data_IF_107151135543
#
_entry.id   IF_107151135543
#
_cell.length_a   1.000
_cell.length_b   1.000
_cell.length_c   1.000
_cell.angle_alpha   90.00
_cell.angle_beta   90.00
_cell.angle_gamma   90.00
#
_symmetry.space_group_name_H-M   'P 1'
#
loop_
_entity.id
_entity.type
_entity.pdbx_description
1 polymer ?
#
# COMPACT_ATOMS: atom_id res chain seq x y z
N UNK A 1 -18.98 -10.83 7.57
CA UNK A 1 -18.02 -10.82 6.54
C UNK A 1 -17.16 -9.97 6.91
N UNK A 2 -16.03 -10.06 6.93
CA UNK A 2 -15.03 -8.95 7.56
C UNK A 2 -15.35 -7.69 6.43
N UNK A 3 -15.12 -6.80 6.87
CA UNK A 3 -15.02 -5.70 5.50
C UNK A 3 -13.93 -5.10 5.73
N UNK A 4 -13.61 -5.11 3.93
CA UNK A 4 -12.23 -3.66 3.74
C UNK A 4 -13.01 -2.55 3.77
N UNK A 5 -12.39 -1.46 4.25
CA UNK A 5 -12.63 -0.21 4.20
C UNK A 5 -11.47 0.36 3.24
N UNK A 6 -12.07 0.99 2.12
CA UNK A 6 -11.15 1.36 0.99
C UNK A 6 -10.99 3.40 1.19
N UNK A 7 -10.98 3.77 1.70
CA UNK A 7 -10.64 5.54 1.93
C UNK A 7 -9.96 6.48 0.71
N UNK A 8 -9.73 5.42 -0.32
CA UNK A 8 -8.88 5.71 -1.46
C UNK A 8 -8.31 7.37 -1.93
N UNK A 9 -7.28 8.01 -1.21
CA UNK A 9 -7.00 9.82 -1.50
C UNK A 9 -6.04 9.80 -2.83
N UNK A 10 -6.93 9.90 -4.11
CA UNK A 10 -5.74 9.71 -5.20
C UNK A 10 -4.86 10.36 -5.24
N UNK A 11 -3.91 9.84 -5.60
CA UNK A 11 -2.57 10.40 -6.42
C UNK A 11 -2.87 10.98 -7.71
N UNK A 12 -3.98 11.79 -8.28
CA UNK A 12 -3.58 12.27 -9.53
C UNK A 12 -3.46 13.64 -8.85
N UNK A 13 -2.66 14.19 -9.45
CA UNK A 13 -2.24 15.63 -9.39
C UNK A 13 -0.96 16.37 -9.07
N UNK A 14 -0.59 17.39 -9.03
CA UNK A 14 0.82 17.82 -9.31
C UNK A 14 0.58 18.44 -7.02
N UNK A 15 -0.25 17.69 -6.23
CA UNK A 15 0.39 18.09 -5.56
C UNK A 15 1.35 17.88 -4.56
N UNK A 16 1.70 18.00 -3.31
CA UNK A 16 2.83 17.95 -3.08
C UNK A 16 2.43 17.25 -1.55
N UNK A 17 3.49 16.15 -0.72
CA UNK A 17 3.15 15.08 0.07
C UNK A 17 2.91 15.71 1.49
N UNK A 18 2.67 16.95 1.52
CA UNK A 18 2.34 17.56 2.63
C UNK A 18 0.75 17.42 2.28
N UNK A 19 0.13 18.19 1.00
CA UNK A 19 -0.91 17.79 0.74
C UNK A 19 -1.91 16.88 0.59
N UNK A 20 -1.20 15.66 0.61
CA UNK A 20 -1.35 14.22 0.77
C UNK A 20 -1.70 13.84 2.13
N UNK A 21 -0.59 13.87 2.57
CA UNK A 21 -0.58 14.02 4.58
C UNK A 21 -1.99 14.77 4.90
N UNK A 22 -2.56 16.13 4.74
CA UNK A 22 -3.42 16.77 5.50
C UNK A 22 -5.00 16.93 4.55
N UNK A 23 -5.00 16.04 3.26
CA UNK A 23 -5.91 15.19 2.48
C UNK A 23 -6.21 13.89 3.13
N UNK A 24 -5.51 12.89 3.71
CA UNK A 24 -5.59 11.63 3.78
C UNK A 24 -6.26 12.04 5.75
N UNK A 25 -5.81 12.95 6.36
CA UNK A 25 -5.69 12.95 8.06
C UNK A 25 -7.35 13.32 7.93
N UNK A 26 -8.15 14.21 7.36
CA UNK A 26 -9.23 14.51 7.46
C UNK A 26 -10.14 13.53 6.79
N UNK A 27 -9.71 12.77 5.58
CA UNK A 27 -10.80 11.50 5.54
C UNK A 27 -10.52 10.26 6.24
N UNK A 28 -9.74 9.94 6.67
CA UNK A 28 -9.47 9.12 8.27
C UNK A 28 -10.07 9.24 9.00
N UNK A 29 -9.68 10.54 9.98
CA UNK A 29 -10.81 11.20 11.10
C UNK A 29 -12.09 10.73 10.75
N UNK A 30 -12.49 11.52 9.60
CA UNK A 30 -14.27 11.34 8.89
C UNK A 30 -14.50 10.06 9.13
N UNK A 31 -14.00 9.27 8.59
CA UNK A 31 -13.93 7.57 8.38
C UNK A 31 -14.48 6.74 9.86
N UNK A 32 -13.14 7.35 10.64
CA UNK A 32 -13.07 6.38 12.16
C UNK A 32 -14.45 6.83 13.02
N UNK A 33 -14.78 7.93 13.00
CA UNK A 33 -16.07 8.68 13.61
C UNK A 33 -17.34 8.18 12.89
N UNK A 34 -17.79 8.37 11.69
CA UNK A 34 -18.96 7.73 11.10
C UNK A 34 -18.73 6.12 11.18
N UNK A 35 -17.88 5.20 11.24
CA UNK A 35 -17.59 3.58 11.72
C UNK A 35 -17.71 3.65 13.20
N UNK A 36 -17.82 4.26 14.28
CA UNK A 36 -17.83 4.43 15.67
C UNK A 36 -19.60 4.89 15.52
N UNK A 37 -19.83 6.12 14.73
CA UNK A 37 -21.69 6.52 14.86
C UNK A 37 -21.95 5.14 14.31
N UNK A 38 -21.66 4.20 13.33
CA UNK A 38 -22.85 3.54 12.51
C UNK A 38 -22.05 2.17 14.23
N UNK A 39 -21.47 1.72 15.13
CA UNK A 39 -21.45 0.98 15.60
C UNK A 39 -20.70 -0.25 15.41
N UNK A 40 -19.97 0.07 14.06
CA UNK A 40 -18.92 -1.06 13.31
C UNK A 40 -17.70 -1.69 14.49
N UNK A 41 -17.56 -3.12 14.88
CA UNK A 41 -16.81 -3.25 15.75
C UNK A 41 -15.13 -3.42 14.63
N UNK A 42 -14.52 -2.57 15.36
CA UNK A 42 -12.76 -2.37 14.44
C UNK A 42 -11.91 -3.33 14.74
N UNK A 43 -11.88 -4.32 15.31
CA UNK A 43 -11.58 -5.56 15.59
C UNK A 43 -11.57 -6.99 14.48
N UNK A 44 -12.94 -6.33 13.78
CA UNK A 44 -13.55 -7.43 12.96
C UNK A 44 -13.20 -6.36 11.15
N UNK A 45 -12.49 -5.50 10.68
CA UNK A 45 -12.23 -4.67 9.88
C UNK A 45 -10.80 -4.75 9.33
N UNK A 46 -10.40 -4.66 8.27
CA UNK A 46 -9.08 -4.11 7.87
C UNK A 46 -9.28 -3.00 7.04
N UNK A 47 -8.46 -2.32 7.42
CA UNK A 47 -8.37 -0.67 6.41
C UNK A 47 -7.49 -0.90 5.36
N UNK A 48 -7.88 -0.37 3.55
CA UNK A 48 -6.98 -0.17 2.80
C UNK A 48 -7.13 1.03 2.63
N UNK A 49 -6.28 1.55 2.96
CA UNK A 49 -5.45 3.38 2.27
C UNK A 49 -4.58 3.68 1.35
N UNK A 50 -4.35 4.16 0.67
CA UNK A 50 -3.26 4.79 0.10
C UNK A 50 -2.43 4.96 0.95
N UNK A 51 -0.57 4.92 0.67
CA UNK A 51 0.16 5.98 1.38
C UNK A 51 0.22 7.41 0.91
N UNK A 52 0.83 7.81 1.69
CA UNK A 52 1.49 9.37 1.92
C UNK A 52 2.21 9.08 1.35
N UNK A 53 2.31 9.61 0.21
CA UNK A 53 3.47 10.13 -1.39
C UNK A 53 3.03 11.56 -1.93
N UNK A 54 3.46 11.86 -2.74
CA UNK A 54 3.25 13.35 -3.52
C UNK A 54 2.40 12.84 -5.10
N UNK A 55 1.66 13.65 -5.90
CA UNK A 55 0.71 13.48 -6.81
C UNK A 55 1.90 13.47 -7.99
N UNK A 56 1.22 12.28 -8.92
CA UNK A 56 2.38 11.83 -9.64
C UNK A 56 2.62 13.01 -10.92
N UNK A 57 1.89 13.88 -10.64
CA UNK A 57 2.10 15.11 -11.75
C UNK A 57 2.67 16.19 -11.06
N UNK A 58 3.48 16.21 -9.65
CA UNK A 58 4.28 16.98 -9.02
C UNK A 58 5.30 17.72 -9.39
N UNK A 59 6.20 16.58 -9.95
CA UNK A 59 7.48 16.52 -10.86
C UNK A 59 8.80 16.55 -9.41
N UNK A 60 8.26 15.89 -8.18
CA UNK A 60 8.61 15.27 -6.85
C UNK A 60 8.81 13.99 -6.87
N UNK A 61 9.34 12.97 -6.83
CA UNK A 61 9.30 11.49 -6.15
C UNK A 61 9.91 11.50 -4.51
N UNK A 62 8.77 11.23 -4.01
CA UNK A 62 9.19 11.26 -2.30
C UNK A 62 9.69 9.60 -2.39
N UNK A 63 10.84 9.69 -1.51
CA UNK A 63 11.92 8.35 -1.32
C UNK A 63 11.48 7.75 -0.23
N UNK A 64 11.27 6.11 -0.67
CA UNK A 64 10.19 4.93 0.45
C UNK A 64 10.80 5.35 2.14
N UNK A 65 11.90 6.11 2.16
CA UNK A 65 11.63 6.59 3.26
C UNK A 65 10.75 7.98 4.27
N UNK A 66 10.73 8.88 3.58
CA UNK A 66 9.73 9.83 3.41
C UNK A 66 8.17 9.45 3.71
N UNK A 67 8.31 8.45 2.20
CA UNK A 67 7.03 7.72 2.29
C UNK A 67 6.39 6.96 3.80
N UNK A 68 7.38 6.04 4.09
CA UNK A 68 7.33 5.49 5.21
C UNK A 68 6.97 6.27 6.35
N UNK A 69 8.06 7.20 6.68
CA UNK A 69 7.89 8.75 8.23
C UNK A 69 6.09 8.86 7.46
N UNK A 70 6.11 9.79 6.89
CA UNK A 70 4.74 10.46 6.77
C UNK A 70 3.50 9.21 7.15
N UNK A 71 3.54 8.17 6.22
CA UNK A 71 2.60 7.61 6.21
C UNK A 71 2.15 7.00 7.32
N UNK A 72 3.02 6.12 8.28
CA UNK A 72 3.20 5.79 10.00
C UNK A 72 3.07 7.08 10.71
N UNK A 73 3.17 8.37 10.79
CA UNK A 73 3.10 9.58 11.88
C UNK A 73 1.73 9.69 11.14
N UNK A 74 0.89 9.59 10.47
CA UNK A 74 -0.55 10.04 9.92
C UNK A 74 -0.80 8.74 10.78
N UNK A 75 -1.05 7.76 10.33
CA UNK A 75 -1.90 6.69 11.07
C UNK A 75 -1.61 6.21 12.61
N UNK A 76 -0.60 6.68 13.15
CA UNK A 76 -0.19 7.02 14.81
C UNK A 76 -1.75 7.77 15.39
N UNK A 77 -1.65 9.26 14.05
CA UNK A 77 -2.72 10.12 14.66
C UNK A 77 -4.13 9.63 14.23
N UNK A 78 -4.51 8.76 13.58
CA UNK A 78 -5.84 8.90 12.76
C UNK A 78 -6.49 7.33 12.79
N UNK A 79 -5.66 6.58 13.30
CA UNK A 79 -6.24 5.10 13.42
C UNK A 79 -6.01 4.45 14.40
N UNK A 80 -7.06 3.79 14.62
CA UNK A 80 -7.69 3.09 16.09
C UNK A 80 -6.51 1.84 16.23
N UNK A 81 -5.50 1.85 17.44
CA UNK A 81 -5.30 0.32 17.70
C UNK A 81 -5.79 -0.82 17.76
N UNK A 82 -7.39 -0.63 17.96
CA UNK A 82 -8.14 -1.77 17.61
C UNK A 82 -8.23 -2.30 16.42
N UNK A 83 -7.90 -1.49 15.02
CA UNK A 83 -8.22 -2.03 13.52
C UNK A 83 -6.96 -3.56 13.84
N UNK A 84 -7.26 -4.52 13.89
CA UNK A 84 -5.92 -5.35 13.30
C UNK A 84 -4.87 -5.64 11.91
N UNK A 85 -5.48 -4.84 10.86
CA UNK A 85 -4.83 -4.50 10.17
C UNK A 85 -4.40 -3.63 8.99
N UNK A 86 -3.59 -3.08 8.11
CA UNK A 86 -4.07 -2.39 7.11
C UNK A 86 -3.25 -3.05 5.91
N UNK A 87 -3.99 -3.54 4.93
CA UNK A 87 -3.87 -3.54 3.79
C UNK A 87 -3.26 -2.52 2.75
N UNK A 88 -2.60 -2.10 2.35
CA UNK A 88 -2.33 -0.91 1.41
C UNK A 88 -2.65 -1.41 -0.37
N UNK A 89 -3.64 -0.34 -0.40
CA UNK A 89 -3.54 -0.01 -2.24
C UNK A 89 -2.56 0.42 -2.83
N UNK A 90 -2.28 -0.24 -3.80
CA UNK A 90 -0.91 0.43 -4.69
C UNK A 90 -0.99 1.86 -5.13
N UNK A 91 -2.31 2.25 -6.16
CA UNK A 91 -2.26 3.84 -5.80
C UNK A 91 -2.26 4.33 -7.37
N UNK A 92 -1.51 3.40 -8.14
CA UNK A 92 -0.73 4.00 -9.51
C UNK A 92 1.12 4.01 -9.45
N UNK A 93 1.14 3.70 -8.30
CA UNK A 93 3.03 3.12 -8.24
C UNK A 93 3.30 2.13 -9.11
N UNK A 94 4.64 2.15 -9.44
CA UNK A 94 4.97 1.15 -10.22
C UNK A 94 5.23 -0.18 -9.12
N UNK A 95 4.93 -1.41 -9.94
CA UNK A 95 5.46 -2.55 -8.97
C UNK A 95 6.43 -2.68 -8.25
N UNK A 96 7.96 -2.33 -8.25
CA UNK A 96 9.13 -1.82 -7.52
C UNK A 96 8.84 -0.84 -6.52
N UNK A 97 8.00 -0.07 -6.74
CA UNK A 97 8.03 1.34 -5.69
C UNK A 97 6.58 0.80 -4.87
N UNK A 98 5.70 0.23 -5.33
CA UNK A 98 4.95 -0.25 -4.35
C UNK A 98 5.49 -1.21 -3.14
N UNK A 99 6.64 -2.17 -3.93
CA UNK A 99 6.98 -2.78 -2.57
C UNK A 99 8.05 -2.21 -2.25
N UNK A 100 8.72 -1.08 -3.12
CA UNK A 100 10.01 -0.58 -2.00
C UNK A 100 9.22 0.32 -0.51
N UNK A 101 8.41 0.93 -0.59
CA UNK A 101 7.15 1.71 0.41
C UNK A 101 6.57 0.90 1.27
N UNK A 102 6.35 -0.38 1.13
CA UNK A 102 5.55 -1.23 2.04
C UNK A 102 7.08 -1.69 2.62
N UNK A 103 8.11 -2.35 2.00
CA UNK A 103 9.15 -2.47 2.86
C UNK A 103 9.50 -1.50 3.90
N UNK A 104 9.89 -0.27 3.63
CA UNK A 104 10.53 0.72 4.17
C UNK A 104 9.59 1.35 5.25
N UNK A 105 8.14 0.92 5.17
CA UNK A 105 7.26 1.57 6.35
C UNK A 105 7.36 0.08 7.26
N UNK A 106 7.21 -1.16 6.78
CA UNK A 106 7.39 -2.42 7.97
C UNK A 106 8.95 -1.97 8.41
N UNK A 107 9.98 -1.90 8.04
CA UNK A 107 11.53 -1.51 8.80
C UNK A 107 11.86 -0.68 9.60
N UNK A 108 10.65 0.37 9.96
CA UNK A 108 10.67 1.44 11.07
C UNK A 108 9.54 1.44 12.09
N UNK A 109 9.54 0.06 11.52
CA UNK A 109 8.40 -0.39 13.58
C UNK A 109 9.23 -0.68 14.77
N UNK A 110 8.39 -1.41 15.24
CA UNK A 110 7.44 -1.46 15.54
C UNK A 110 5.94 -0.78 15.15
N UNK A 111 4.67 -1.29 14.77
CA UNK A 111 3.69 -0.79 14.82
C UNK A 111 2.43 -1.69 15.58
N UNK A 112 1.33 -0.98 16.16
CA UNK A 112 0.50 -1.74 16.32
C UNK A 112 -0.35 -2.48 15.51
N UNK A 113 -0.39 -2.05 14.52
CA UNK A 113 -1.37 -2.56 13.49
C UNK A 113 0.10 -3.93 12.59
N UNK A 114 -0.82 -4.81 12.28
CA UNK A 114 0.21 -5.64 10.61
C UNK A 114 0.17 -4.71 9.59
N UNK A 115 0.82 -3.82 9.01
CA UNK A 115 0.56 -3.59 7.59
C UNK A 115 1.51 -4.50 6.44
N UNK A 116 0.26 -4.53 5.64
CA UNK A 116 0.69 -6.00 4.51
C UNK A 116 -0.25 -4.91 3.23
N UNK A 117 -0.30 -5.68 1.86
CA UNK A 117 -1.05 -4.87 0.39
C UNK A 117 -2.21 -5.81 0.43
N UNK A 118 -3.00 -4.79 -0.74
CA UNK A 118 -3.84 -4.90 -1.41
C UNK A 118 -3.99 -4.89 -2.31
N UNK A 119 -3.03 -5.62 -3.26
CA UNK A 119 -2.27 -4.94 -4.47
C UNK A 119 -3.24 -5.61 -5.56
N UNK A 120 -3.63 -4.37 -6.38
CA UNK A 120 -3.85 -4.92 -8.06
C UNK A 120 -2.94 -4.76 -8.94
N UNK A 121 -2.77 -3.70 -9.59
CA UNK A 121 -1.97 -3.22 -10.46
C UNK A 121 -0.39 -3.82 -10.26
N UNK A 122 0.25 -3.47 -9.23
CA UNK A 122 1.15 -3.57 -8.65
C UNK A 122 1.62 -5.34 -8.38
N UNK A 123 1.05 -6.11 -8.67
CA UNK A 123 0.95 -7.18 -8.38
C UNK A 123 0.61 -8.01 -9.54
N UNK A 124 -0.14 -7.93 -10.85
CA UNK A 124 -1.02 -8.25 -11.82
C UNK A 124 0.11 -7.38 -13.08
N UNK A 125 -0.01 -6.33 -13.16
CA UNK A 125 0.61 -6.08 -14.49
C UNK A 125 1.93 -6.81 -14.93
N UNK A 126 3.12 -6.98 -14.54
CA UNK A 126 3.91 -7.80 -15.13
C UNK A 126 4.02 -9.03 -15.44
N UNK A 127 2.55 -9.90 -14.90
CA UNK A 127 2.03 -10.85 -15.08
C UNK A 127 1.01 -10.95 -15.73
N UNK A 128 0.35 -10.38 -16.41
CA UNK A 128 -0.73 -9.89 -17.54
C UNK A 128 0.10 -9.44 -18.96
N UNK A 129 1.21 -8.37 -18.82
CA UNK A 129 2.36 -8.30 -19.85
C UNK A 129 2.95 -9.73 -20.34
N UNK A 130 3.32 -10.53 -19.38
CA UNK A 130 4.11 -11.86 -19.58
C UNK A 130 3.43 -13.07 -20.15
N UNK A 131 2.25 -13.01 -19.77
CA UNK A 131 1.11 -13.83 -20.45
C UNK A 131 0.59 -13.22 -22.17
N UNK A 132 0.67 -12.32 -21.71
CA UNK A 132 0.46 -11.37 -23.24
C UNK A 132 -1.38 -12.20 -24.04
N UNK A 133 -1.99 -12.31 -22.86
CA UNK A 133 -3.52 -13.40 -23.56
C UNK A 133 -2.95 -14.72 -24.53
N UNK A 134 -2.29 -15.48 -24.37
CA UNK A 134 -1.44 -16.36 -25.19
C UNK A 134 -1.41 -18.14 -23.99
N UNK A 135 -2.33 -18.62 -24.18
CA UNK A 135 -2.47 -19.99 -23.66
C UNK A 135 -1.04 -21.18 -23.43
N UNK A 136 0.01 -20.49 -24.26
CA UNK A 136 1.33 -20.86 -24.12
C UNK A 136 2.22 -20.06 -23.22
N UNK A 137 1.73 -18.91 -23.13
CA UNK A 137 2.74 -18.17 -22.16
C UNK A 137 2.00 -18.30 -20.59
N UNK A 138 0.79 -18.97 -20.16
CA UNK A 138 0.58 -19.14 -18.94
C UNK A 138 1.46 -19.16 -17.80
N UNK A 139 2.43 -20.45 -18.38
CA UNK A 139 3.60 -20.49 -17.16
C UNK A 139 4.56 -19.29 -16.89
N UNK A 140 4.90 -17.96 -18.01
CA UNK A 140 5.39 -17.18 -17.53
C UNK A 140 4.75 -15.98 -17.09
N UNK A 141 3.05 -15.91 -17.08
CA UNK A 141 2.82 -15.24 -16.05
C UNK A 141 2.45 -15.94 -14.87
N UNK A 142 2.70 -16.79 -14.82
CA UNK A 142 2.89 -17.34 -12.83
C UNK A 142 3.92 -17.53 -12.62
N UNK A 143 5.17 -17.10 -13.49
CA UNK A 143 6.47 -17.31 -12.74
C UNK A 143 6.62 -15.68 -12.34
N UNK A 144 6.04 -14.33 -13.35
CA UNK A 144 6.46 -13.18 -13.01
C UNK A 144 5.61 -12.68 -11.77
N UNK A 145 4.21 -13.58 -11.76
CA UNK A 145 3.11 -13.37 -10.76
C UNK A 145 3.87 -13.92 -9.48
N UNK A 146 4.45 -14.84 -9.16
CA UNK A 146 4.45 -15.75 -7.83
C UNK A 146 6.79 -14.55 -7.34
N UNK A 147 7.10 -14.49 -8.41
CA UNK A 147 8.01 -13.22 -8.14
C UNK A 147 7.34 -12.15 -7.55
N UNK A 148 6.16 -11.21 -8.00
CA UNK A 148 6.15 -10.26 -7.63
C UNK A 148 5.44 -10.06 -6.02
N UNK A 149 4.57 -11.82 -6.14
CA UNK A 149 3.80 -12.33 -4.66
C UNK A 149 5.38 -12.09 -3.71
N UNK A 150 6.46 -13.00 -4.23
CA UNK A 150 7.22 -12.87 -3.08
C UNK A 150 8.39 -12.22 -2.78
N UNK A 151 8.35 -10.57 -3.69
CA UNK A 151 9.08 -9.56 -3.18
C UNK A 151 8.41 -8.99 -2.31
N UNK A 152 6.63 -8.43 -2.69
CA UNK A 152 5.70 -8.11 -1.79
C UNK A 152 5.46 -8.53 -0.27
N UNK A 153 5.33 -10.20 -0.30
CA UNK A 153 5.60 -10.84 1.06
C UNK A 153 7.10 -10.16 1.69
N UNK A 154 8.00 -10.56 1.03
CA UNK A 154 9.56 -10.19 1.42
C UNK A 154 8.90 -8.30 2.31
N UNK A 155 8.80 -7.51 1.74
CA UNK A 155 7.99 -6.14 2.14
C UNK A 155 7.34 -6.50 3.41
N UNK A 156 6.45 -6.64 3.54
CA UNK A 156 5.62 -6.83 4.32
C UNK A 156 6.15 -7.77 5.81
N UNK A 157 7.36 -8.32 5.67
CA UNK A 157 7.91 -8.15 6.76
C UNK A 157 9.50 -7.47 6.64
N UNK A 158 9.65 -6.46 5.99
CA UNK A 158 10.28 -4.98 6.30
C UNK A 158 12.26 -5.72 5.77
N UNK A 159 11.87 -7.27 4.74
CA UNK A 159 12.77 -7.58 5.06
C UNK A 159 13.50 -7.98 3.17
N UNK A 160 12.62 -7.22 2.18
CA UNK A 160 12.96 -6.79 0.71
C UNK A 160 14.39 -6.00 0.44
N UNK A 161 14.97 -6.47 -0.38
CA UNK A 161 16.03 -5.09 -1.17
C UNK A 161 16.12 -5.36 -2.61
N UNK A 162 16.15 -4.36 -3.34
CA UNK A 162 16.13 -4.35 -4.37
C UNK A 162 16.96 -5.19 -5.33
N UNK A 163 18.19 -5.83 -4.72
CA UNK A 163 18.68 -6.65 -5.42
C UNK A 163 18.46 -8.13 -5.89
N UNK A 164 17.33 -8.60 -4.53
CA UNK A 164 16.35 -9.63 -4.70
C UNK A 164 15.29 -9.67 -6.10
N UNK A 165 15.22 -8.26 -6.87
CA UNK A 165 14.52 -8.61 -7.67
C UNK A 165 15.40 -8.91 -9.15
N UNK A 166 16.48 -8.79 -9.20
CA UNK A 166 17.18 -9.71 -10.59
C UNK A 166 17.32 -10.95 -10.32
N UNK A 167 16.79 -11.40 -9.25
CA UNK A 167 17.45 -13.62 -8.95
C UNK A 167 15.79 -14.08 -9.78
N UNK A 168 15.14 -13.49 -10.78
CA UNK A 168 14.05 -14.09 -11.71
C UNK A 168 13.98 -14.33 -12.83
#
# INVERSE_FOLDING_TARGET
IVPIVEPEVLMDGAHDIDTCYDVSKATLINLYDELHAAGVLLEGTILKPNMVLAGRKSGKVSSPEEVAERTIKLFRETVPAAVPGIAFLSGGQGDEEATANLNAINAIGPHPWKLTFSYGRALQAAPQKAWSGKASNVAAGQAAFTHRAHMNHLAALGKWKASLEQAA
#
